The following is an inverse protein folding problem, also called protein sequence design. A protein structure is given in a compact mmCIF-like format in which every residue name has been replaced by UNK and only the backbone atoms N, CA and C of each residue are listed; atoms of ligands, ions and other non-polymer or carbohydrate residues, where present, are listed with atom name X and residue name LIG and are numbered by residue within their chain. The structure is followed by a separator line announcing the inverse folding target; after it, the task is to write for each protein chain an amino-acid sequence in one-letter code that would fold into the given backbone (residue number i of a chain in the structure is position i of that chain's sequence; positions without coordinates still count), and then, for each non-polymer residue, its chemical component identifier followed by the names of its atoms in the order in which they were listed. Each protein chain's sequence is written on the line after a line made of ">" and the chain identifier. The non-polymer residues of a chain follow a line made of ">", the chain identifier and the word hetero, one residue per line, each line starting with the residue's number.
data_IF_897770582022
#
_entry.id   IF_897770582022
#
_cell.length_a   1.000
_cell.length_b   1.000
_cell.length_c   1.000
_cell.angle_alpha   90.00
_cell.angle_beta   90.00
_cell.angle_gamma   90.00
#
_symmetry.space_group_name_H-M   'P 1'
#
loop_
_entity.id
_entity.type
_entity.pdbx_description
1 polymer ?
#
# COMPACT_ATOMS: atom_id res chain seq x y z
N UNK A 1 1.19 -23.63 10.61
CA UNK A 1 2.07 -23.43 10.54
C UNK A 1 2.90 -22.05 10.15
N UNK A 2 3.43 -22.13 8.49
CA UNK A 2 3.79 -21.10 7.82
C UNK A 2 2.91 -20.34 7.38
N UNK A 3 1.37 -20.29 7.55
CA UNK A 3 0.14 -18.59 7.45
C UNK A 3 0.60 -18.25 8.79
N UNK A 4 1.20 -18.01 10.25
CA UNK A 4 1.10 -17.70 11.40
C UNK A 4 2.52 -17.05 11.33
N UNK A 5 3.27 -17.38 10.39
CA UNK A 5 5.38 -16.56 11.06
C UNK A 5 5.24 -15.18 10.26
N UNK A 6 4.58 -15.25 9.39
CA UNK A 6 4.05 -13.48 8.85
C UNK A 6 4.53 -12.69 9.99
N UNK A 7 3.07 -13.02 10.99
CA UNK A 7 2.83 -12.17 11.98
C UNK A 7 3.97 -11.50 13.00
N UNK A 8 5.16 -12.45 13.74
CA UNK A 8 6.41 -12.14 13.96
C UNK A 8 7.43 -11.07 12.95
N UNK A 9 7.09 -11.19 11.67
CA UNK A 9 7.72 -10.19 11.12
C UNK A 9 6.77 -8.79 11.32
N UNK A 10 6.00 -8.96 11.48
CA UNK A 10 4.57 -7.65 11.60
C UNK A 10 4.23 -7.78 12.73
N UNK A 11 4.96 -7.45 13.55
CA UNK A 11 4.07 -7.37 15.08
C UNK A 11 4.04 -5.99 15.41
N UNK A 12 3.23 -5.11 14.70
CA UNK A 12 2.71 -3.91 14.61
C UNK A 12 0.98 -3.58 15.07
N UNK A 13 1.14 -2.41 16.15
CA UNK A 13 -0.91 -2.30 15.97
C UNK A 13 -1.23 -2.24 15.03
N UNK A 14 -2.44 -2.57 14.55
CA UNK A 14 -3.50 -2.00 13.89
C UNK A 14 -4.10 -0.98 14.48
N UNK A 15 -4.64 -0.14 13.72
CA UNK A 15 -5.21 1.16 13.44
C UNK A 15 -6.07 0.96 12.70
N UNK A 16 -7.54 1.72 12.67
CA UNK A 16 -8.14 1.70 11.45
C UNK A 16 -8.84 3.38 11.36
N UNK A 17 -9.10 3.75 10.61
CA UNK A 17 -9.81 5.13 10.50
C UNK A 17 -11.02 4.74 9.61
N UNK A 18 -12.09 5.19 9.65
CA UNK A 18 -13.38 4.97 9.46
C UNK A 18 -13.35 6.40 8.14
N UNK A 19 -13.98 5.77 6.69
CA UNK A 19 -14.40 6.45 6.01
C UNK A 19 -15.51 7.14 6.12
N UNK A 20 -16.14 8.14 4.99
CA UNK A 20 -17.48 8.58 5.42
C UNK A 20 -18.02 7.42 4.81
N UNK A 21 -17.86 6.69 3.64
CA UNK A 21 -18.85 5.75 2.86
C UNK A 21 -18.92 4.34 3.92
N UNK A 22 -18.80 4.64 5.32
CA UNK A 22 -18.76 3.26 6.76
C UNK A 22 -17.35 2.26 5.95
N UNK A 23 -16.37 2.42 4.78
CA UNK A 23 -15.18 1.73 4.84
C UNK A 23 -14.50 1.89 5.61
N UNK A 24 -13.52 1.18 6.00
CA UNK A 24 -12.21 1.25 7.23
C UNK A 24 -10.81 1.30 6.07
N UNK A 25 -10.24 2.17 6.53
CA UNK A 25 -8.80 2.34 5.87
C UNK A 25 -7.80 1.63 6.96
N UNK A 26 -6.69 0.56 7.21
CA UNK A 26 -5.95 -0.22 7.76
C UNK A 26 -4.66 0.57 8.29
N UNK A 27 -4.48 1.13 9.21
CA UNK A 27 -2.85 2.18 8.99
C UNK A 27 -1.49 1.37 10.34
N UNK A 28 -0.20 1.32 10.07
CA UNK A 28 0.61 1.34 11.08
C UNK A 28 0.96 2.55 11.36
N UNK A 29 1.75 2.50 12.50
CA UNK A 29 1.61 4.10 13.51
C UNK A 29 2.81 3.99 14.75
N UNK A 30 4.19 3.81 14.67
CA UNK A 30 5.07 3.04 15.11
C UNK A 30 5.98 4.34 15.61
N UNK A 31 5.95 4.32 16.82
CA UNK A 31 7.34 5.66 17.27
C UNK A 31 6.71 6.78 17.58
N UNK A 32 7.85 7.74 17.71
CA UNK A 32 7.10 9.39 18.14
C UNK A 32 8.32 9.81 17.30
N UNK A 33 8.35 10.97 17.32
CA UNK A 33 9.16 12.06 16.18
C UNK A 33 8.67 12.42 14.75
N UNK A 34 9.60 13.25 13.95
CA UNK A 34 9.37 13.51 12.18
C UNK A 34 8.33 12.07 11.77
N UNK A 35 6.98 12.61 11.25
CA UNK A 35 6.17 11.33 10.44
C UNK A 35 7.06 11.18 9.48
N UNK A 36 7.46 9.60 8.95
CA UNK A 36 7.67 9.26 7.85
C UNK A 36 6.15 8.26 7.60
N UNK A 37 5.70 8.94 6.29
CA UNK A 37 4.40 7.99 5.76
C UNK A 37 4.56 7.46 4.90
N UNK A 38 4.44 6.11 4.49
CA UNK A 38 4.97 5.28 3.84
C UNK A 38 3.71 4.80 2.60
N UNK A 39 4.07 5.21 1.38
CA UNK A 39 2.78 4.53 0.55
C UNK A 39 2.97 3.58 -0.90
N UNK A 40 2.28 2.42 -0.17
CA UNK A 40 2.51 0.81 -1.30
C UNK A 40 2.18 1.21 -2.48
N UNK A 41 2.34 0.38 -3.36
CA UNK A 41 1.69 0.34 -4.79
C UNK A 41 0.93 -1.43 -4.70
N UNK A 42 0.28 -1.42 -5.83
CA UNK A 42 -0.26 -2.75 -6.16
C UNK A 42 0.75 -4.20 -6.55
N UNK A 43 0.53 -5.15 -6.02
CA UNK A 43 -0.68 -6.01 -5.28
C UNK A 43 0.06 -5.95 -3.58
N UNK A 44 0.79 -4.98 -3.49
CA UNK A 44 0.81 -4.85 -1.47
C UNK A 44 0.39 -4.04 -0.83
N UNK A 45 0.54 -4.28 0.54
CA UNK A 45 0.23 -3.54 1.46
C UNK A 45 1.27 -3.06 2.31
N UNK A 46 1.17 -2.72 4.12
CA UNK A 46 1.86 -2.14 4.34
C UNK A 46 2.52 -3.17 5.16
N UNK A 47 2.72 -4.09 5.06
CA UNK A 47 3.83 -5.58 5.06
C UNK A 47 4.88 -5.36 4.15
N UNK A 48 4.59 -4.45 3.07
CA UNK A 48 5.82 -4.10 2.25
C UNK A 48 7.12 -3.45 3.36
N UNK A 49 6.88 -2.85 4.00
CA UNK A 49 7.17 -1.48 4.58
C UNK A 49 7.84 -2.34 6.18
N UNK A 50 7.70 -3.13 6.43
CA UNK A 50 7.82 -4.07 7.70
C UNK A 50 9.04 -3.85 9.04
N UNK A 51 10.10 -3.66 7.50
CA UNK A 51 11.43 -3.57 7.95
C UNK A 51 11.81 -2.33 8.09
N UNK A 52 11.60 -1.17 7.14
CA UNK A 52 11.44 0.23 7.46
C UNK A 52 10.87 0.68 8.71
N UNK A 53 9.70 0.40 8.80
CA UNK A 53 8.73 0.72 9.97
C UNK A 53 9.62 0.04 11.06
N UNK A 54 10.26 -1.31 11.38
CA UNK A 54 11.03 -1.71 12.56
C UNK A 54 12.40 -0.70 12.63
N UNK A 55 13.40 -0.06 11.34
CA UNK A 55 14.28 0.49 11.14
C UNK A 55 14.27 2.33 12.00
N UNK A 56 12.86 2.67 11.52
CA UNK A 56 12.27 4.33 11.34
C UNK A 56 11.87 4.13 13.17
N UNK A 57 11.55 3.36 13.59
CA UNK A 57 10.34 3.32 14.94
C UNK A 57 11.12 4.52 16.20
N UNK A 58 12.48 3.84 16.01
CA UNK A 58 13.43 4.59 17.27
C UNK A 58 13.25 6.26 17.12
N UNK A 59 13.56 6.38 15.80
CA UNK A 59 13.99 7.96 15.73
C UNK A 59 12.70 8.75 15.26
N UNK A 60 11.58 7.89 14.61
CA UNK A 60 10.64 8.30 13.90
C UNK A 60 9.35 7.84 14.13
N UNK A 61 8.10 8.54 14.15
CA UNK A 61 7.05 8.49 13.59
C UNK A 61 6.72 7.56 12.75
N UNK A 62 6.99 6.17 12.33
CA UNK A 62 6.62 5.77 11.24
C UNK A 62 5.39 5.01 10.83
N UNK A 63 4.61 5.68 9.88
CA UNK A 63 3.36 5.13 9.41
C UNK A 63 3.10 4.96 8.08
N UNK A 64 2.53 3.67 7.89
CA UNK A 64 2.18 2.67 6.80
C UNK A 64 0.87 2.60 6.63
N UNK A 65 -0.04 3.21 5.32
CA UNK A 65 -1.41 2.64 5.51
C UNK A 65 -1.62 1.69 4.42
N UNK A 66 -2.44 0.91 4.25
CA UNK A 66 -3.29 0.17 3.20
C UNK A 66 -4.12 1.07 2.36
N UNK A 67 -4.11 0.93 0.89
CA UNK A 67 -5.31 1.26 0.29
C UNK A 67 -6.37 0.41 0.72
N UNK A 68 -7.62 0.87 0.09
CA UNK A 68 -8.36 0.51 0.15
C UNK A 68 -8.55 -0.49 -1.13
N UNK A 69 -9.22 -1.42 -0.92
CA UNK A 69 -9.42 -2.92 -1.65
C UNK A 69 -7.49 -3.62 -1.28
N UNK A 70 -7.03 -3.36 -0.94
CA UNK A 70 -5.55 -4.14 -0.20
C UNK A 70 -5.29 -4.07 1.16
N UNK A 71 -4.46 -4.87 1.50
CA UNK A 71 -3.80 -5.32 3.26
C UNK A 71 -5.46 -5.29 3.96
N UNK A 72 -5.45 -5.17 5.29
CA UNK A 72 -6.05 -5.14 6.05
C UNK A 72 -7.37 -4.32 6.21
N UNK A 73 -7.18 -3.26 4.69
CA UNK A 73 -8.14 -2.41 4.75
C UNK A 73 -9.64 -2.87 3.92
N UNK A 74 -10.57 -2.46 3.87
CA UNK A 74 -12.16 -2.94 3.31
C UNK A 74 -11.59 -3.12 1.64
N UNK A 75 -12.41 -3.95 1.86
CA UNK A 75 -12.73 -4.30 0.21
C UNK A 75 -13.94 -4.64 -0.72
N UNK A 76 -14.95 -3.73 -0.42
CA UNK A 76 -16.11 -3.52 -1.09
C UNK A 76 -15.96 -4.07 -2.11
N UNK A 77 -17.46 -4.15 -3.19
CA UNK A 77 -17.12 -4.67 -4.09
C UNK A 77 -17.46 -3.75 -5.54
N UNK A 78 -18.34 -2.81 -4.06
CA UNK A 78 -19.18 -1.16 -5.04
C UNK A 78 -17.86 -0.43 -4.31
N UNK A 79 -16.55 0.06 -5.22
CA UNK A 79 -16.04 1.71 -4.39
C UNK A 79 -15.31 2.17 -5.94
N UNK A 80 -15.14 3.39 -6.30
CA UNK A 80 -14.33 3.78 -6.99
C UNK A 80 -13.13 3.83 -6.48
N UNK A 81 -12.43 2.45 -7.26
CA UNK A 81 -10.86 2.45 -7.04
C UNK A 81 -10.24 3.18 -8.11
N UNK A 82 -10.55 4.36 -8.13
CA UNK A 82 -9.80 5.63 -8.68
C UNK A 82 -8.34 6.05 -8.34
N UNK A 83 -7.24 6.87 -9.01
CA UNK A 83 -5.97 7.20 -8.61
C UNK A 83 -6.98 8.54 -7.93
N UNK A 84 -7.57 9.62 -8.23
CA UNK A 84 -8.24 10.29 -7.10
C UNK A 84 -9.16 9.77 -6.10
N UNK A 85 -9.65 9.16 -5.98
CA UNK A 85 -10.25 8.25 -4.76
C UNK A 85 -9.45 7.94 -3.67
N UNK A 86 -8.29 7.49 -4.04
CA UNK A 86 -6.77 7.00 -3.65
C UNK A 86 -6.13 8.18 -2.77
N UNK A 87 -5.96 8.79 -3.57
CA UNK A 87 -5.73 10.41 -3.45
C UNK A 87 -5.68 11.07 -2.29
N UNK A 88 -7.63 11.00 -2.32
CA UNK A 88 -8.71 11.65 -1.14
C UNK A 88 -8.37 10.78 0.10
N UNK A 89 -8.31 9.43 0.22
CA UNK A 89 -7.97 8.73 1.13
C UNK A 89 -6.58 8.96 2.08
N UNK A 90 -6.06 9.04 1.03
CA UNK A 90 -4.35 9.49 1.64
C UNK A 90 -4.19 10.99 2.39
N UNK A 91 -5.13 11.37 1.88
CA UNK A 91 -5.10 13.11 2.35
C UNK A 91 -5.94 13.10 3.44
N UNK A 92 -7.03 12.15 3.45
CA UNK A 92 -7.80 12.14 5.23
C UNK A 92 -7.24 11.63 6.09
N UNK A 93 -6.11 10.52 5.67
CA UNK A 93 -5.19 10.11 6.62
C UNK A 93 -4.19 10.99 7.03
N UNK A 94 -3.63 11.86 6.85
CA UNK A 94 -2.93 12.89 6.70
C UNK A 94 -3.73 13.50 7.86
N UNK A 95 -5.10 14.08 7.30
CA UNK A 95 -5.40 14.99 8.23
C UNK A 95 -5.92 14.42 9.49
N UNK A 96 -6.58 13.28 9.91
CA UNK A 96 -7.06 12.16 10.89
C UNK A 96 -5.85 12.34 11.62
N UNK A 97 -4.50 12.23 11.07
CA UNK A 97 -3.18 12.12 11.99
C UNK A 97 -2.66 12.94 12.49
N UNK A 98 -3.37 14.68 11.94
CA UNK A 98 -2.75 15.75 11.88
C UNK A 98 -1.49 16.21 11.78
N UNK A 99 -1.10 15.01 10.36
CA UNK A 99 0.37 14.82 10.30
C UNK A 99 0.83 16.48 9.45
N UNK A 100 2.20 16.73 9.56
CA UNK A 100 2.88 17.97 9.43
C UNK A 100 4.26 17.48 9.18
N UNK A 101 4.92 18.26 8.00
CA UNK A 101 6.48 18.06 8.14
C UNK A 101 6.74 16.46 7.56
N UNK A 102 5.82 16.13 6.51
CA UNK A 102 5.76 14.91 6.53
C UNK A 102 6.76 14.26 5.74
N UNK A 103 7.50 13.64 5.97
CA UNK A 103 8.46 12.67 5.09
C UNK A 103 8.09 11.62 4.32
N UNK A 104 7.74 11.49 3.19
CA UNK A 104 6.79 10.90 2.12
C UNK A 104 7.86 9.99 1.00
N UNK A 105 6.95 8.40 1.61
CA UNK A 105 8.22 7.30 1.11
C UNK A 105 6.64 6.82 0.36
N UNK A 106 7.43 6.62 -1.34
CA UNK A 106 6.52 6.19 -2.41
C UNK A 106 6.96 5.56 -3.25
N UNK A 107 6.05 3.98 -3.52
CA UNK A 107 7.00 3.00 -4.30
C UNK A 107 5.35 2.76 -4.92
N UNK A 108 5.42 2.04 -6.65
CA UNK A 108 5.01 1.60 -7.49
C UNK A 108 3.48 2.46 -7.47
N UNK A 109 2.54 1.94 -7.46
CA UNK A 109 0.96 3.19 -7.43
C UNK A 109 0.80 3.68 -6.67
N UNK A 110 1.88 3.44 -5.05
CA UNK A 110 1.84 4.86 -4.29
C UNK A 110 2.24 5.91 -4.69
N UNK A 111 3.40 5.85 -5.74
CA UNK A 111 4.00 7.35 -6.39
C UNK A 111 2.66 8.09 -6.45
N UNK A 112 2.05 7.55 -8.09
CA UNK A 112 0.91 8.45 -8.35
C UNK A 112 -0.04 9.06 -7.31
N UNK A 113 -0.14 8.45 -6.28
CA UNK A 113 -1.66 8.52 -4.92
C UNK A 113 -0.74 9.33 -3.58
N UNK A 114 0.76 9.63 -3.87
CA UNK A 114 1.26 10.20 -2.59
C UNK A 114 1.55 11.66 -3.66
N UNK A 115 2.43 11.56 -4.75
CA UNK A 115 2.82 12.61 -5.39
C UNK A 115 1.39 13.50 -5.94
N UNK A 116 0.44 12.94 -6.13
CA UNK A 116 -0.88 13.66 -6.15
C UNK A 116 -1.27 14.19 -4.94
N UNK A 117 -1.18 13.56 -3.75
CA UNK A 117 -1.41 14.18 -2.39
C UNK A 117 -0.61 15.95 -2.10
N UNK A 118 0.89 14.85 -2.27
CA UNK A 118 1.70 16.07 -1.76
C UNK A 118 1.60 17.04 -2.88
N UNK A 119 0.80 17.21 -4.47
CA UNK A 119 0.61 18.50 -5.00
C UNK A 119 -0.26 18.86 -4.53
N UNK A 120 -1.52 18.35 -3.34
CA UNK A 120 -2.72 19.34 -3.40
C UNK A 120 -2.28 20.06 -1.73
N UNK A 121 -0.99 19.56 -1.36
CA UNK A 121 -0.75 19.90 0.09
C UNK A 121 0.48 20.07 0.12
N UNK A 122 1.48 20.74 -0.69
CA UNK A 122 2.38 20.39 -0.50
C UNK A 122 3.28 21.49 0.87
N UNK A 123 2.62 22.12 1.60
CA UNK A 123 3.20 22.94 2.42
C UNK A 123 3.33 21.33 4.15
N UNK A 124 2.82 20.53 4.07
CA UNK A 124 2.93 19.31 5.03
C UNK A 124 3.66 18.41 4.53
N UNK A 125 4.32 18.32 3.40
CA UNK A 125 5.48 17.93 2.92
C UNK A 125 7.12 18.32 3.42
N UNK A 126 7.46 17.39 3.73
CA UNK A 126 8.78 17.95 4.13
C UNK A 126 10.10 17.74 2.83
N UNK A 127 10.01 15.87 2.48
CA UNK A 127 10.84 15.35 1.55
C UNK A 127 9.91 14.33 1.23
N UNK A 128 10.22 14.14 -0.30
CA UNK A 128 10.37 12.95 -1.21
C UNK A 128 11.18 12.11 -1.26
N UNK A 129 10.65 10.69 -0.91
CA UNK A 129 11.63 9.60 -1.25
C UNK A 129 11.01 8.56 -2.14
N UNK A 130 11.26 8.53 -3.26
CA UNK A 130 10.76 7.91 -4.25
C UNK A 130 11.33 6.47 -4.76
N UNK A 131 10.66 5.24 -4.84
CA UNK A 131 11.03 3.91 -5.24
C UNK A 131 10.39 3.29 -5.93
N UNK A 132 10.80 2.84 -7.35
CA UNK A 132 10.98 2.31 -8.39
C UNK A 132 8.90 2.48 -8.70
N UNK A 133 8.62 4.00 -9.14
CA UNK A 133 7.19 4.81 -9.75
C UNK A 133 7.73 4.95 -10.52
N UNK A 134 6.22 5.77 -11.06
CA UNK A 134 5.97 7.02 -11.94
C UNK A 134 5.04 8.04 -11.75
N UNK A 135 4.84 8.48 -12.13
CA UNK A 135 4.07 10.01 -11.87
C UNK A 135 3.36 10.47 -13.08
N UNK A 136 3.55 9.65 -14.39
CA UNK A 136 2.81 9.54 -15.58
C UNK A 136 2.10 8.76 -16.21
N UNK A 137 1.59 9.08 -17.07
CA UNK A 137 0.81 7.80 -17.67
C UNK A 137 1.67 7.36 -18.50
N UNK A 138 1.23 5.71 -18.49
CA UNK A 138 2.83 4.99 -19.06
C UNK A 138 2.15 4.70 -20.31
N UNK A 139 3.45 4.74 -21.27
CA UNK A 139 3.42 5.06 -22.65
C UNK A 139 2.87 3.38 -23.35
N UNK A 140 3.08 2.56 -22.49
CA UNK A 140 2.81 0.75 -22.64
C UNK A 140 2.24 0.34 -21.67
N UNK A 141 1.52 -0.38 -21.73
CA UNK A 141 0.59 -1.46 -20.77
C UNK A 141 1.20 -2.39 -21.10
N UNK A 142 1.88 -3.19 -20.37
CA UNK A 142 2.06 -5.14 -20.68
C UNK A 142 0.92 -5.74 -20.58
N UNK A 143 0.49 -6.00 -21.73
CA UNK A 143 -0.70 -6.86 -22.09
C UNK A 143 -1.22 -7.81 -21.32
N UNK A 144 -0.49 -8.31 -20.12
CA UNK A 144 -0.75 -9.20 -18.93
C UNK A 144 -1.49 -8.40 -18.48
N UNK A 145 -1.37 -7.19 -17.77
CA UNK A 145 -1.87 -6.00 -17.08
C UNK A 145 -3.26 -5.49 -17.81
N UNK A 146 -3.09 -5.39 -19.35
CA UNK A 146 -4.18 -4.75 -20.30
C UNK A 146 -5.34 -6.47 -19.97
N UNK A 147 -4.99 -6.94 -20.23
CA UNK A 147 -5.98 -8.36 -20.18
C UNK A 147 -7.07 -8.63 -18.71
N UNK A 148 -6.17 -7.66 -17.95
CA UNK A 148 -7.22 -8.20 -16.44
C UNK A 148 -8.00 -6.79 -16.31
N UNK A 149 -8.05 -5.66 -17.31
CA UNK A 149 -9.37 -4.89 -17.31
C UNK A 149 -10.53 -5.13 -17.89
N UNK A 150 -10.53 -6.03 -18.45
CA UNK A 150 -11.76 -6.88 -19.21
C UNK A 150 -12.36 -7.50 -18.38
N UNK A 151 -13.80 -6.65 -17.94
CA UNK A 151 -14.71 -6.70 -16.39
C UNK A 151 -15.13 -8.04 -16.12
N UNK A 152 -15.57 -9.24 -16.88
CA UNK A 152 -15.60 -10.39 -16.80
C UNK A 152 -14.01 -11.22 -16.05
N UNK A 153 -13.57 -11.30 -16.82
CA UNK A 153 -12.20 -12.13 -16.98
C UNK A 153 -11.39 -11.35 -15.79
N UNK A 154 -11.04 -10.39 -15.94
CA UNK A 154 -10.66 -10.07 -14.46
C UNK A 154 -11.02 -10.19 -13.58
N UNK A 155 -11.88 -9.95 -13.54
CA UNK A 155 -13.05 -10.04 -12.13
C UNK A 155 -13.14 -11.83 -11.60
N UNK A 156 -13.31 -12.15 -12.21
CA UNK A 156 -13.06 -14.04 -11.98
C UNK A 156 -11.66 -14.33 -11.59
N UNK A 157 -10.65 -14.17 -12.62
CA UNK A 157 -9.50 -14.30 -12.62
C UNK A 157 -8.71 -13.74 -11.04
N UNK A 158 -9.23 -12.42 -10.29
CA UNK A 158 -8.52 -11.87 -9.56
C UNK A 158 -9.27 -12.29 -8.16
N UNK A 159 -10.21 -12.69 -8.28
CA UNK A 159 -11.44 -13.26 -6.88
C UNK A 159 -11.39 -14.66 -6.86
N UNK A 160 -11.43 -15.72 -7.54
CA UNK A 160 -11.03 -16.81 -7.56
C UNK A 160 -9.95 -17.46 -7.60
N UNK A 161 -9.15 -16.85 -8.46
CA UNK A 161 -7.85 -17.77 -8.59
C UNK A 161 -6.43 -17.08 -7.90
N UNK A 162 -6.56 -15.81 -7.44
CA UNK A 162 -5.49 -14.86 -7.06
C UNK A 162 -4.50 -14.34 -7.83
N UNK A 163 -4.81 -14.36 -9.76
CA UNK A 163 -4.05 -14.52 -10.69
C UNK A 163 -3.13 -13.26 -11.01
N UNK A 164 -3.40 -12.45 -9.76
CA UNK A 164 -2.55 -11.08 -9.81
C UNK A 164 -1.45 -10.69 -8.60
N UNK A 165 -1.86 -11.47 -7.48
CA UNK A 165 -0.52 -11.35 -6.55
C UNK A 165 0.05 -12.58 -6.43
N UNK A 166 -0.09 -13.77 -6.56
CA UNK A 166 0.35 -15.11 -6.37
C UNK A 166 1.69 -14.75 -7.95
N UNK A 167 1.24 -14.70 -9.47
CA UNK A 167 2.18 -14.44 -10.25
C UNK A 167 2.58 -13.04 -9.33
N UNK A 168 2.85 -11.85 -9.02
CA UNK A 168 3.50 -11.05 -8.86
C UNK A 168 4.57 -10.88 -8.14
N UNK A 169 4.50 -12.07 -6.75
CA UNK A 169 5.69 -12.30 -6.22
C UNK A 169 6.40 -13.23 -6.34
N UNK A 170 6.23 -13.92 -7.57
CA UNK A 170 7.39 -14.97 -8.31
C UNK A 170 8.15 -13.69 -9.50
N UNK A 171 7.21 -12.77 -10.22
CA UNK A 171 7.75 -12.41 -11.34
C UNK A 171 8.23 -11.18 -11.03
N UNK A 172 8.16 -10.40 -9.84
CA UNK A 172 9.25 -9.39 -9.77
C UNK A 172 10.29 -9.26 -9.06
N UNK A 173 10.14 -10.60 -8.73
CA UNK A 173 12.03 -11.24 -7.74
C UNK A 173 13.15 -11.51 -8.95
N UNK A 174 13.75 -11.06 -9.71
CA UNK A 174 14.65 -11.44 -10.61
C UNK A 174 16.08 -12.17 -9.69
N UNK A 175 16.81 -11.40 -8.56
CA UNK A 175 18.26 -11.95 -8.12
C UNK A 175 18.16 -12.65 -7.35
N UNK A 176 16.61 -12.14 -6.14
CA UNK A 176 16.66 -12.82 -4.89
C UNK A 176 15.10 -13.55 -4.65
N UNK A 177 14.78 -14.23 -4.35
CA UNK A 177 13.61 -15.13 -4.51
C UNK A 177 13.05 -14.70 -2.83
N UNK A 178 11.60 -14.24 -2.95
CA UNK A 178 11.19 -14.14 -1.01
C UNK A 178 11.21 -15.14 -0.59
N UNK A 179 11.55 -15.10 0.60
CA UNK A 179 11.13 -16.32 1.75
C UNK A 179 10.06 -16.72 1.87
N UNK A 180 9.77 -17.84 2.41
CA UNK A 180 8.23 -18.42 2.70
C UNK A 180 7.59 -17.44 3.44
N UNK A 181 7.97 -16.86 4.55
CA UNK A 181 7.26 -15.86 5.47
C UNK A 181 6.99 -14.40 4.73
N UNK A 182 7.83 -14.19 4.35
CA UNK A 182 7.34 -12.85 3.37
C UNK A 182 6.44 -13.31 2.11
N UNK A 183 6.48 -13.99 1.72
CA UNK A 183 5.27 -14.52 0.65
C UNK A 183 4.50 -14.61 1.21
N UNK A 184 4.05 -15.70 2.62
CA UNK A 184 2.76 -15.52 3.27
C UNK A 184 2.56 -14.42 3.89
N UNK A 185 3.12 -13.44 3.97
CA UNK A 185 2.67 -12.13 4.52
C UNK A 185 1.53 -11.62 3.70
N UNK A 186 2.78 -11.22 2.47
CA UNK A 186 2.37 -10.15 1.01
C UNK A 186 0.56 -11.26 0.38
N UNK A 187 0.29 -12.21 0.89
CA UNK A 187 -0.67 -12.94 0.22
C UNK A 187 -2.04 -13.16 1.69
N UNK A 188 -1.55 -13.07 3.12
CA UNK A 188 -2.27 -13.49 4.26
C UNK A 188 -3.38 -12.36 3.54
N UNK A 189 -3.67 -11.06 3.59
CA UNK A 189 -5.08 -10.28 2.76
C UNK A 189 -5.86 -11.09 1.81
N UNK A 190 -5.37 -11.71 1.03
CA UNK A 190 -6.13 -12.26 -0.69
C UNK A 190 -6.02 -13.80 -0.29
N UNK A 191 -6.15 -14.54 0.89
CA UNK A 191 -7.05 -15.86 1.68
C UNK A 191 -7.92 -15.92 1.17
#
# INVERSE_FOLDING_TARGET
>A
MADELWRDEYPFQFNFMELDDGNRLHYVDEGSGPPVLMVHGNPTWSFYYRHLIQSLQGHYRAIAMDHVGCGLSSKPQRYPYTLTQHIQNLALLVDHLELDGVHLVVHDWGGPIGLGMAAKCPDKIRSLTILNTGAFPPLYIPWRIFALRFPWLGSLAIRRVNLFVGPATRMTMKRNKLSAVAKAGLLAPYK
#
